data_IF_126652701190
#
_entry.id   IF_126652701190
#
_cell.length_a   1.000
_cell.length_b   1.000
_cell.length_c   1.000
_cell.angle_alpha   90.00
_cell.angle_beta   90.00
_cell.angle_gamma   90.00
#
_symmetry.space_group_name_H-M   'P 1'
#
loop_
_entity.id
_entity.type
_entity.pdbx_description
1 polymer ?
#
# COMPACT_ATOMS: atom_id res chain seq x y z
N UNK A 1 -10.40 14.72 -19.44
CA UNK A 1 -9.47 13.27 -18.30
C UNK A 1 -9.41 13.58 -16.93
N UNK A 2 -10.87 12.84 -17.08
CA UNK A 2 -11.39 12.75 -15.56
C UNK A 2 -11.00 11.98 -14.79
N UNK A 3 -10.25 12.88 -14.15
CA UNK A 3 -9.67 12.02 -12.41
C UNK A 3 -10.78 11.93 -11.69
N UNK A 4 -11.78 10.65 -11.95
CA UNK A 4 -11.95 9.82 -11.08
C UNK A 4 -11.22 9.26 -10.32
N UNK A 5 -10.77 10.28 -8.86
CA UNK A 5 -9.93 10.24 -7.95
C UNK A 5 -10.01 9.02 -7.47
N UNK A 6 -9.81 7.69 -7.15
CA UNK A 6 -9.75 6.77 -6.12
C UNK A 6 -10.05 6.83 -5.17
N UNK A 7 -8.56 7.23 -4.38
CA UNK A 7 -8.62 8.32 -3.56
C UNK A 7 -9.35 9.48 -2.59
N UNK A 8 -9.50 10.78 -3.38
CA UNK A 8 -10.30 11.49 -3.08
C UNK A 8 -11.94 11.02 -2.89
N UNK A 9 -12.24 10.01 -3.76
CA UNK A 9 -13.72 9.57 -3.54
C UNK A 9 -13.60 8.36 -2.38
N UNK A 10 -12.76 8.10 -2.25
CA UNK A 10 -13.29 7.43 -0.69
C UNK A 10 -12.71 7.80 0.44
N UNK A 11 -12.13 9.06 0.42
CA UNK A 11 -11.99 10.13 1.58
C UNK A 11 -13.94 10.64 1.75
N UNK A 12 -13.99 11.31 0.61
CA UNK A 12 -15.17 11.85 0.48
C UNK A 12 -16.08 11.08 1.16
N UNK A 13 -16.20 9.81 1.10
CA UNK A 13 -17.21 8.88 1.36
C UNK A 13 -17.45 8.06 2.91
N UNK A 14 -15.77 8.48 3.26
CA UNK A 14 -15.81 7.67 4.60
C UNK A 14 -16.49 8.70 6.03
N UNK A 15 -17.23 8.09 6.76
CA UNK A 15 -18.19 8.83 7.44
C UNK A 15 -16.98 9.35 8.79
N UNK A 16 -15.78 8.77 9.17
CA UNK A 16 -15.07 9.40 9.86
C UNK A 16 -13.96 10.76 9.19
N UNK A 17 -13.84 10.93 8.12
CA UNK A 17 -13.09 11.43 7.30
C UNK A 17 -13.44 12.83 6.98
N UNK A 18 -12.88 14.12 7.63
CA UNK A 18 -13.54 15.24 6.82
C UNK A 18 -12.46 15.65 5.64
N UNK A 19 -12.59 15.77 4.22
CA UNK A 19 -11.98 16.44 3.63
C UNK A 19 -11.70 17.63 3.57
N UNK A 20 -10.28 18.07 3.65
CA UNK A 20 -10.20 19.57 4.36
C UNK A 20 -9.54 20.19 2.60
N UNK A 21 -8.63 19.72 2.08
CA UNK A 21 -8.40 20.70 1.28
C UNK A 21 -7.29 19.26 -0.02
N UNK A 22 -7.12 19.96 -0.81
CA UNK A 22 -5.92 18.90 -1.47
C UNK A 22 -4.88 19.90 -2.16
N UNK A 23 -3.45 19.50 -2.23
CA UNK A 23 -2.59 20.14 -2.93
C UNK A 23 -2.37 19.25 -4.36
N UNK A 24 -2.06 20.07 -5.74
CA UNK A 24 -1.69 19.89 -6.93
C UNK A 24 -1.10 20.56 -7.71
N UNK A 25 -0.39 20.34 -8.63
CA UNK A 25 0.43 21.64 -9.61
C UNK A 25 -0.39 21.54 -10.29
N UNK A 26 -1.57 21.05 -10.80
CA UNK A 26 -2.87 20.85 -11.75
C UNK A 26 -3.95 22.00 -10.93
N UNK A 27 -4.48 22.79 -11.37
CA UNK A 27 -5.24 23.98 -10.35
C UNK A 27 -6.85 23.05 -10.43
N UNK A 28 -6.98 22.14 -9.68
CA UNK A 28 -8.44 21.05 -9.68
C UNK A 28 -9.61 22.53 -9.10
N UNK A 29 -10.78 22.12 -9.33
CA UNK A 29 -11.93 23.04 -8.95
C UNK A 29 -11.77 22.59 -7.14
N UNK A 30 -12.06 23.81 -6.86
CA UNK A 30 -12.21 23.71 -5.05
C UNK A 30 -11.39 24.39 -4.24
N UNK A 31 -11.17 24.58 -3.21
CA UNK A 31 -10.17 24.85 -1.86
C UNK A 31 -9.00 23.84 -2.33
N UNK A 32 -7.71 24.40 -2.56
CA UNK A 32 -6.73 23.83 -3.29
C UNK A 32 -5.08 24.70 -2.81
N UNK A 33 -3.94 24.13 -2.84
CA UNK A 33 -2.98 24.06 -2.59
C UNK A 33 -1.77 23.99 -4.11
N UNK A 34 -1.00 24.77 -4.32
CA UNK A 34 0.04 24.55 -5.40
C UNK A 34 1.18 23.74 -4.42
N UNK A 35 1.07 24.09 -3.56
CA UNK A 35 2.70 23.84 -2.78
C UNK A 35 2.12 23.13 -1.41
N UNK A 36 2.74 21.77 -1.15
CA UNK A 36 2.53 21.21 0.21
C UNK A 36 2.69 21.76 1.15
N UNK A 37 3.69 21.95 1.92
CA UNK A 37 4.30 23.03 2.96
C UNK A 37 2.67 24.37 3.18
N UNK A 38 2.35 25.15 2.10
CA UNK A 38 1.94 25.92 2.16
C UNK A 38 -0.10 25.42 2.96
N UNK A 39 -0.43 23.93 2.37
CA UNK A 39 -1.21 23.27 2.65
C UNK A 39 -1.30 22.90 4.07
N UNK A 40 -0.28 21.97 4.66
CA UNK A 40 -0.16 21.63 5.91
C UNK A 40 0.01 22.86 7.03
N UNK A 41 0.55 24.04 6.99
CA UNK A 41 0.73 25.10 7.41
C UNK A 41 -0.33 25.79 7.82
N UNK A 42 -1.34 25.94 6.35
CA UNK A 42 -2.70 26.85 6.50
C UNK A 42 -3.54 26.23 6.85
N UNK A 43 -3.83 25.10 6.30
CA UNK A 43 -5.16 24.10 6.32
C UNK A 43 -5.37 23.28 7.67
N UNK A 44 -4.24 23.28 8.60
CA UNK A 44 -3.42 21.97 9.36
C UNK A 44 -4.10 20.45 9.35
N UNK A 45 -4.01 20.04 8.29
CA UNK A 45 -4.57 18.93 8.18
C UNK A 45 -4.09 17.51 9.13
N UNK A 46 -4.99 16.47 9.88
CA UNK A 46 -4.64 15.76 10.64
C UNK A 46 -3.67 14.33 10.32
N UNK A 47 -4.48 14.30 8.88
CA UNK A 47 -3.62 13.18 7.85
C UNK A 47 -3.21 13.91 6.88
N UNK A 48 -2.23 13.31 5.91
CA UNK A 48 -2.15 13.80 4.89
C UNK A 48 -1.87 12.44 3.79
N UNK A 49 -2.53 12.50 2.76
CA UNK A 49 -2.11 11.64 1.60
C UNK A 49 -1.39 11.53 0.57
N UNK A 50 -0.15 11.46 0.34
CA UNK A 50 0.84 11.30 -0.60
C UNK A 50 0.89 10.48 -1.47
N UNK A 51 -0.08 10.93 -2.38
CA UNK A 51 -0.44 10.26 -3.59
C UNK A 51 1.00 10.57 -4.87
N UNK A 52 2.20 10.98 -4.94
CA UNK A 52 2.82 11.65 -5.94
C UNK A 52 3.68 10.53 -6.73
N UNK A 53 4.51 10.68 -7.19
CA UNK A 53 5.43 9.98 -8.17
C UNK A 53 6.49 9.55 -7.26
N UNK A 54 7.29 8.38 -6.48
CA UNK A 54 7.51 7.93 -5.89
C UNK A 54 9.01 8.66 -5.51
N UNK A 55 10.03 9.71 -7.01
CA UNK A 55 11.03 10.46 -6.37
C UNK A 55 10.84 11.57 -5.76
N UNK A 56 9.22 11.86 -5.48
CA UNK A 56 9.17 13.09 -4.52
C UNK A 56 8.75 12.67 -3.23
N UNK A 57 8.81 11.48 -3.01
CA UNK A 57 7.93 11.00 -1.38
C UNK A 57 8.49 10.93 -0.23
N UNK A 58 10.19 11.10 -0.59
CA UNK A 58 11.32 11.34 0.66
C UNK A 58 11.09 12.36 0.79
N UNK A 59 11.17 13.72 0.14
CA UNK A 59 10.97 14.88 0.44
C UNK A 59 9.62 15.43 1.07
N UNK A 60 8.58 15.19 0.05
CA UNK A 60 7.05 14.90 0.71
C UNK A 60 7.06 14.91 2.58
N UNK A 61 7.54 13.41 2.43
CA UNK A 61 7.07 12.58 3.58
C UNK A 61 7.62 13.40 5.00
N UNK A 62 9.09 13.49 4.70
CA UNK A 62 10.25 14.74 5.62
C UNK A 62 9.53 16.09 6.20
N UNK A 63 9.23 16.50 5.20
CA UNK A 63 9.08 17.97 5.26
C UNK A 63 7.54 18.30 5.53
N UNK A 64 6.57 17.25 5.94
CA UNK A 64 5.46 17.45 6.36
C UNK A 64 5.04 16.92 8.09
N UNK A 65 5.88 15.52 7.57
CA UNK A 65 6.44 14.88 9.34
C UNK A 65 6.05 15.86 9.95
N UNK A 66 6.48 17.21 10.55
CA UNK A 66 6.56 17.47 11.74
C UNK A 66 4.98 18.35 11.92
N UNK A 67 4.07 18.17 11.06
CA UNK A 67 2.90 19.35 10.90
C UNK A 67 1.52 18.24 11.01
N UNK A 68 2.01 16.89 10.99
CA UNK A 68 0.85 16.15 10.57
C UNK A 68 0.78 15.03 11.56
N UNK A 69 -0.51 14.12 12.24
CA UNK A 69 -0.68 12.87 12.95
C UNK A 69 -0.16 11.85 12.32
N UNK A 70 -0.59 11.76 11.04
CA UNK A 70 -0.02 10.51 9.90
C UNK A 70 -0.09 10.99 8.38
N UNK A 71 0.84 10.03 8.16
CA UNK A 71 1.24 9.92 6.70
C UNK A 71 0.33 8.93 5.81
N UNK A 72 -0.07 8.95 4.78
CA UNK A 72 -0.71 8.02 4.15
C UNK A 72 0.25 7.95 2.50
N UNK A 73 1.50 7.37 2.49
CA UNK A 73 2.12 7.18 1.71
C UNK A 73 1.91 6.36 0.28
N UNK A 74 1.67 6.66 -1.18
CA UNK A 74 1.88 5.75 -2.04
C UNK A 74 3.15 4.42 -2.53
N UNK A 75 2.73 3.67 -3.06
CA UNK A 75 3.90 2.82 -2.78
C UNK A 75 4.56 2.67 -4.91
N UNK A 76 5.42 2.91 -4.76
CA UNK A 76 6.46 2.18 -4.00
C UNK A 76 6.64 3.43 -2.95
N UNK A 77 7.15 2.96 -1.34
CA UNK A 77 7.95 3.77 -0.23
C UNK A 77 8.72 4.97 -1.18
N UNK A 78 9.97 4.59 -1.41
CA UNK A 78 10.83 5.79 -1.56
C UNK A 78 11.60 4.99 -3.38
N UNK A 79 12.94 5.80 -3.59
CA UNK A 79 13.31 5.71 -5.09
C UNK A 79 14.57 4.08 -4.99
N UNK A 80 14.92 4.75 -3.55
CA UNK A 80 16.34 3.18 -2.64
C UNK A 80 16.30 3.42 -1.33
N UNK A 81 16.48 2.27 -0.70
CA UNK A 81 16.31 2.13 0.50
C UNK A 81 16.97 3.45 1.56
N UNK A 82 17.88 4.09 1.33
CA UNK A 82 18.57 5.34 2.40
C UNK A 82 17.63 6.29 2.18
N UNK A 83 16.16 6.73 1.30
CA UNK A 83 15.45 7.30 0.93
C UNK A 83 14.52 6.77 1.78
N UNK A 84 14.47 5.41 1.85
CA UNK A 84 12.98 5.00 2.66
C UNK A 84 13.61 4.59 3.95
N UNK A 85 14.61 4.75 4.82
CA UNK A 85 15.12 5.12 6.21
C UNK A 85 15.12 5.71 6.58
N UNK A 86 15.07 7.29 5.73
CA UNK A 86 15.32 8.39 6.10
C UNK A 86 13.97 8.86 6.27
N UNK A 87 13.14 8.30 5.71
CA UNK A 87 11.19 9.02 5.76
C UNK A 87 10.93 8.09 7.41
N UNK A 88 11.52 7.03 7.74
CA UNK A 88 10.78 5.88 8.69
C UNK A 88 11.67 7.09 9.90
N UNK A 89 13.00 7.68 9.96
CA UNK A 89 13.43 8.05 11.19
C UNK A 89 13.01 8.98 11.39
N UNK A 90 12.74 10.30 10.44
CA UNK A 90 12.40 11.36 10.34
C UNK A 90 10.56 11.17 10.65
N UNK A 91 9.39 10.56 10.75
CA UNK A 91 8.43 10.06 11.08
C UNK A 91 8.49 9.91 12.49
N UNK A 92 8.97 8.72 12.69
CA UNK A 92 9.45 8.58 14.41
C UNK A 92 9.89 9.54 15.46
N UNK A 93 11.29 10.42 14.48
CA UNK A 93 11.53 11.07 15.37
C UNK A 93 10.29 12.55 15.94
N UNK A 94 9.02 12.53 14.66
CA UNK A 94 8.26 13.58 14.78
C UNK A 94 6.95 13.19 15.38
N UNK A 95 7.07 11.48 16.18
CA UNK A 95 6.11 11.13 16.64
C UNK A 95 4.98 10.78 15.25
N UNK A 96 5.16 10.81 13.84
CA UNK A 96 4.15 10.78 12.92
C UNK A 96 3.76 9.36 12.43
N UNK A 97 3.02 8.65 12.16
CA UNK A 97 2.59 7.28 11.76
C UNK A 97 2.80 7.79 10.33
N UNK A 98 3.55 6.79 9.94
CA UNK A 98 3.71 6.33 8.24
C UNK A 98 3.36 5.11 7.91
N UNK A 99 2.07 5.09 7.27
CA UNK A 99 1.24 3.86 6.64
C UNK A 99 2.17 3.95 4.99
N UNK A 100 2.05 2.75 4.59
CA UNK A 100 2.57 2.71 3.00
C UNK A 100 1.30 2.21 2.49
N UNK A 101 0.92 2.50 1.58
CA UNK A 101 -0.34 2.37 0.41
C UNK A 101 -0.03 0.54 0.58
N UNK A 102 0.09 -0.51 1.05
CA UNK A 102 -0.18 -1.87 1.00
C UNK A 102 -1.96 -2.24 0.87
N UNK A 103 -2.62 -1.57 0.03
CA UNK A 103 -4.33 -1.91 0.22
C UNK A 103 -4.23 -3.06 -0.25
N UNK A 104 -3.55 -3.85 -1.30
CA UNK A 104 -4.01 -5.09 -1.76
C UNK A 104 -3.32 -6.58 -0.48
N UNK A 105 -2.74 -6.18 0.48
CA UNK A 105 -3.12 -7.27 2.11
C UNK A 105 -4.69 -6.76 2.26
N UNK A 106 -5.12 -5.98 1.85
CA UNK A 106 -6.50 -6.69 2.47
C UNK A 106 -7.18 -7.36 1.63
N UNK A 107 -6.57 -7.62 0.29
CA UNK A 107 -7.42 -8.43 -0.76
C UNK A 107 -6.90 -9.69 -0.13
N UNK A 108 -8.09 -10.90 -0.87
CA UNK A 108 -7.76 -12.05 -1.17
C UNK A 108 -6.58 -12.50 -1.52
N UNK A 109 -5.74 -13.68 -1.82
CA UNK A 109 -4.56 -13.90 -2.29
C UNK A 109 -6.02 -14.48 -3.45
N UNK A 110 -5.51 -14.06 -5.11
CA UNK A 110 -5.94 -14.36 -6.09
C UNK A 110 -4.73 -15.21 -7.38
N UNK A 111 -4.38 -16.54 -6.94
CA UNK A 111 -3.63 -16.70 -8.12
C UNK A 111 -3.81 -17.26 -9.39
N UNK A 112 -4.03 -16.67 -10.14
CA UNK A 112 -4.10 -17.51 -11.56
C UNK A 112 -2.40 -18.06 -12.13
N UNK A 113 -2.62 -19.56 -12.26
CA UNK A 113 -1.65 -20.08 -12.45
C UNK A 113 -1.67 -20.89 -14.28
N UNK A 114 -0.88 -20.72 -14.76
CA UNK A 114 -1.09 -21.14 -16.44
C UNK A 114 -0.05 -21.80 -16.53
N UNK A 115 0.08 -22.98 -17.25
CA UNK A 115 1.44 -23.82 -16.80
C UNK A 115 2.54 -23.76 -17.60
N UNK A 116 3.64 -23.34 -16.82
CA UNK A 116 5.10 -23.44 -17.61
C UNK A 116 6.19 -24.40 -16.48
N UNK A 117 6.55 -25.41 -17.72
CA UNK A 117 7.17 -26.27 -17.37
C UNK A 117 8.04 -26.85 -15.66
N UNK A 118 7.63 -28.16 -15.50
CA UNK A 118 8.10 -28.85 -14.01
C UNK A 118 7.09 -28.55 -13.05
N UNK A 119 6.27 -29.90 -12.96
CA UNK A 119 6.03 -31.08 -12.04
C UNK A 119 5.23 -30.69 -10.18
N UNK A 120 4.59 -31.61 -10.75
CA UNK A 120 3.43 -31.80 -9.01
C UNK A 120 3.21 -30.68 -8.47
N UNK A 121 2.16 -30.27 -8.57
CA UNK A 121 1.52 -28.91 -8.06
C UNK A 121 1.26 -29.15 -5.72
N UNK A 122 1.82 -30.61 -5.29
CA UNK A 122 1.83 -30.51 -3.98
C UNK A 122 2.83 -29.95 -3.62
N UNK A 123 3.95 -29.03 -4.04
CA UNK A 123 4.86 -28.33 -3.29
C UNK A 123 4.63 -26.92 -3.34
N UNK A 124 3.69 -26.57 -4.03
CA UNK A 124 2.97 -25.05 -4.33
C UNK A 124 2.27 -25.27 -2.71
N UNK A 125 1.38 -26.12 -2.61
CA UNK A 125 0.44 -26.18 -1.23
C UNK A 125 1.55 -26.42 -0.40
N UNK A 126 2.43 -27.06 -0.59
CA UNK A 126 3.66 -27.40 1.04
C UNK A 126 3.78 -26.05 1.12
N UNK A 127 4.54 -25.18 0.35
CA UNK A 127 5.05 -24.06 0.96
C UNK A 127 4.20 -22.45 1.02
N UNK A 128 2.46 -22.62 0.58
CA UNK A 128 1.49 -21.79 1.01
C UNK A 128 1.54 -22.41 2.27
N UNK A 129 1.24 -23.47 2.64
CA UNK A 129 1.21 -24.06 4.36
C UNK A 129 2.46 -23.52 4.89
N UNK A 130 3.66 -23.75 4.56
CA UNK A 130 4.85 -23.53 5.11
C UNK A 130 4.85 -22.04 5.37
N UNK A 131 4.14 -21.06 4.33
CA UNK A 131 4.25 -19.50 4.56
C UNK A 131 3.42 -18.87 5.42
N UNK A 132 2.06 -19.94 5.54
CA UNK A 132 0.90 -18.97 6.06
C UNK A 132 0.17 -19.75 6.96
N UNK A 133 0.68 -21.42 7.51
CA UNK A 133 0.51 -21.95 8.39
C UNK A 133 -0.85 -22.33 8.93
N UNK A 134 -1.78 -22.15 8.03
CA UNK A 134 -3.50 -22.49 8.27
C UNK A 134 -4.03 -22.66 7.05
N UNK A 135 -3.93 -23.67 6.04
CA UNK A 135 -4.86 -23.57 4.83
C UNK A 135 -6.20 -24.51 5.53
N UNK A 136 -7.43 -23.99 5.38
CA UNK A 136 -8.62 -24.96 5.79
C UNK A 136 -9.60 -25.13 4.45
N UNK A 137 -9.84 -24.33 3.78
CA UNK A 137 -10.37 -24.82 2.79
C UNK A 137 -9.78 -24.34 1.18
N UNK A 138 -10.47 -25.02 -0.09
CA UNK A 138 -9.17 -25.05 -1.26
C UNK A 138 -11.06 -25.67 -2.31
N UNK A 139 -11.26 -24.50 -3.21
CA UNK A 139 -12.39 -24.82 -3.75
C UNK A 139 -11.72 -25.33 -5.38
N UNK A 140 -12.15 -26.13 -5.89
CA UNK A 140 -11.85 -26.50 -7.27
C UNK A 140 -13.05 -26.13 -8.33
N UNK A 141 -12.75 -25.11 -9.05
CA UNK A 141 -13.52 -24.95 -10.20
C UNK A 141 -12.85 -25.53 -11.84
N UNK A 142 -13.55 -26.73 -12.59
CA UNK A 142 -13.16 -27.56 -13.79
C UNK A 142 -12.99 -26.76 -14.76
N UNK A 143 -12.56 -26.25 -15.24
CA UNK A 143 -12.73 -25.30 -16.91
C UNK A 143 -12.44 -26.14 -17.77
N UNK A 144 -11.70 -26.89 -17.86
CA UNK A 144 -11.88 -27.97 -19.21
C UNK A 144 -10.05 -29.07 -18.97
N UNK A 145 -10.30 -30.01 -19.90
CA UNK A 145 -8.85 -30.88 -20.22
C UNK A 145 -7.94 -30.95 -20.22
N UNK A 146 -7.14 -29.04 -20.12
CA UNK A 146 -6.11 -28.84 -20.06
C UNK A 146 -5.93 -27.63 -18.75
N UNK A 147 -6.58 -27.12 -18.31
CA UNK A 147 -6.62 -26.20 -17.52
C UNK A 147 -7.27 -26.33 -15.91
N UNK A 148 -6.82 -26.21 -15.04
CA UNK A 148 -7.15 -26.15 -13.46
C UNK A 148 -7.39 -24.63 -13.39
N UNK A 149 -8.12 -24.09 -13.10
CA UNK A 149 -8.28 -22.58 -11.98
C UNK A 149 -8.60 -23.30 -10.17
N UNK A 150 -7.32 -22.67 -9.64
CA UNK A 150 -7.55 -23.02 -8.02
C UNK A 150 -7.88 -21.33 -7.71
N UNK A 151 -9.16 -21.49 -7.22
CA UNK A 151 -9.66 -20.50 -6.42
C UNK A 151 -9.93 -20.70 -4.58
N UNK A 152 -9.14 -20.37 -4.05
CA UNK A 152 -9.18 -20.30 -2.66
C UNK A 152 -10.12 -19.11 -2.09
N UNK A 153 -11.52 -19.82 -1.82
CA UNK A 153 -12.63 -19.29 -0.79
C UNK A 153 -12.43 -19.15 0.21
N UNK A 154 -12.72 -17.91 0.68
CA UNK A 154 -12.82 -18.07 2.31
C UNK A 154 -14.22 -16.65 2.15
N UNK A 155 -15.30 -17.04 2.20
CA UNK A 155 -16.22 -16.11 1.79
C UNK A 155 -16.19 -14.57 2.84
N UNK A 156 -15.97 -13.29 1.89
CA UNK A 156 -16.57 -12.27 2.54
C UNK A 156 -16.57 -11.39 1.15
N UNK A 157 -17.53 -10.06 1.25
CA UNK A 157 -18.12 -9.93 -0.27
C UNK A 157 -16.64 -8.75 -0.65
N UNK A 158 -16.73 -8.71 -1.91
CA UNK A 158 -15.96 -7.43 -2.65
C UNK A 158 -16.20 -5.91 -2.02
N UNK A 159 -15.97 -5.60 -0.76
CA UNK A 159 -15.18 -4.59 -0.66
C UNK A 159 -14.20 -3.73 -0.73
N UNK A 160 -14.59 -2.30 -1.51
CA UNK A 160 -12.91 -1.92 -1.77
C UNK A 160 -11.97 -1.80 -1.23
N UNK A 161 -10.78 -2.03 -1.17
CA UNK A 161 -9.66 -2.52 -0.32
C UNK A 161 -9.07 -1.32 0.06
N UNK A 162 -9.28 -0.20 -0.65
CA UNK A 162 -9.02 1.24 0.32
C UNK A 162 -9.91 2.00 1.03
N UNK A 163 -10.98 1.65 1.37
CA UNK A 163 -11.67 1.88 3.05
C UNK A 163 -11.37 1.16 3.72
N UNK A 164 -11.21 -0.22 3.57
CA UNK A 164 -10.37 -1.07 4.67
C UNK A 164 -9.28 -0.57 5.19
N UNK A 165 -8.34 -0.52 4.79
CA UNK A 165 -6.74 0.20 4.82
C UNK A 165 -7.49 1.45 5.58
N UNK A 166 -8.45 1.94 5.36
CA UNK A 166 -8.33 3.74 6.21
C UNK A 166 -9.34 3.54 7.06
N UNK A 167 -10.31 2.55 7.30
CA UNK A 167 -10.91 2.14 8.75
C UNK A 167 -9.42 1.58 9.50
N UNK A 168 -8.87 0.92 9.38
CA UNK A 168 -7.47 0.49 9.82
C UNK A 168 -6.62 1.41 10.55
N UNK A 169 -6.33 2.76 9.44
CA UNK A 169 -5.34 3.24 9.78
C UNK A 169 -5.67 4.44 11.10
N UNK A 170 -7.38 4.74 11.05
CA UNK A 170 -7.84 5.44 11.99
C UNK A 170 -8.14 4.69 13.08
N UNK A 171 -8.42 3.77 13.01
CA UNK A 171 -8.31 2.62 14.37
C UNK A 171 -7.07 2.77 15.07
N UNK A 172 -5.74 2.54 14.60
CA UNK A 172 -4.75 2.68 15.00
C UNK A 172 -4.27 4.28 15.15
N UNK A 173 -4.68 5.51 14.70
CA UNK A 173 -4.88 6.47 15.59
C UNK A 173 -5.43 7.25 16.69
N UNK A 174 -6.61 6.08 16.63
CA UNK A 174 -8.02 6.27 17.97
C UNK A 174 -6.98 5.88 19.09
N UNK A 175 -6.60 4.69 18.82
CA UNK A 175 -6.02 4.08 19.72
C UNK A 175 -4.39 3.71 20.04
N UNK A 176 -3.71 4.49 19.45
CA UNK A 176 -2.68 4.93 19.75
C UNK A 176 -1.73 3.50 19.01
N UNK A 177 -2.03 2.42 18.50
CA UNK A 177 -1.68 1.29 18.01
C UNK A 177 -0.87 1.75 16.64
N UNK A 178 0.32 0.74 16.66
CA UNK A 178 0.82 0.55 15.12
C UNK A 178 0.26 0.28 13.92
N UNK A 179 0.74 0.72 12.96
CA UNK A 179 0.03 0.48 11.64
C UNK A 179 0.32 -0.60 10.68
N UNK A 180 -0.56 -2.23 10.63
CA UNK A 180 -0.33 -3.37 9.95
C UNK A 180 0.71 -3.31 8.37
N UNK A 181 0.67 -1.77 8.07
CA UNK A 181 1.56 -1.52 6.93
C UNK A 181 2.33 -0.56 6.77
N UNK A 182 3.22 -0.47 7.65
CA UNK A 182 4.45 0.86 8.54
C UNK A 182 5.30 1.06 7.61
N UNK A 183 5.98 2.36 7.40
CA UNK A 183 7.09 2.21 7.05
C UNK A 183 8.40 1.51 6.58
N UNK A 184 8.26 0.46 7.89
CA UNK A 184 9.19 -0.47 7.29
C UNK A 184 8.74 -1.79 6.56
N UNK A 185 7.38 -2.04 6.73
CA UNK A 185 7.08 -3.05 5.69
C UNK A 185 6.89 -2.63 3.89
N UNK A 186 6.65 -1.42 4.00
CA UNK A 186 7.59 -0.41 2.67
C UNK A 186 8.96 -0.35 2.30
N UNK A 187 9.95 -0.21 3.38
CA UNK A 187 11.13 -0.73 3.13
C UNK A 187 11.68 -1.88 2.22
N UNK A 188 10.80 -2.90 3.10
CA UNK A 188 11.08 -4.66 3.28
C UNK A 188 10.35 -4.73 1.64
N UNK A 189 9.89 -4.43 1.61
CA UNK A 189 9.01 -4.66 -0.11
C UNK A 189 10.12 -3.83 -0.95
N UNK A 190 10.86 -2.83 -0.83
CA UNK A 190 11.35 -2.02 -2.05
C UNK A 190 12.49 -2.85 -1.97
N UNK A 191 13.46 -3.44 -0.86
CA UNK A 191 14.48 -4.66 -0.61
C UNK A 191 14.57 -5.46 -1.61
N UNK A 192 13.23 -6.07 -1.48
CA UNK A 192 12.81 -7.09 -2.53
C UNK A 192 12.55 -7.02 -3.98
N UNK A 193 12.68 -5.79 -4.58
CA UNK A 193 12.07 -5.37 -5.51
C UNK A 193 13.16 -5.36 -6.02
N UNK A 194 14.18 -4.62 -5.63
CA UNK A 194 15.45 -4.30 -5.94
C UNK A 194 16.37 -5.72 -6.52
N UNK A 195 16.19 -6.82 -5.07
CA UNK A 195 16.94 -8.04 -5.15
C UNK A 195 16.53 -8.60 -6.65
N UNK A 196 14.70 -8.27 -6.55
CA UNK A 196 14.28 -9.15 -8.00
C UNK A 196 14.84 -8.43 -9.47
N UNK A 197 14.84 -7.41 -9.27
CA UNK A 197 15.67 -6.85 -10.32
C UNK A 197 17.19 -7.34 -10.76
N UNK A 198 17.53 -7.55 -9.70
CA UNK A 198 19.26 -7.74 -9.99
C UNK A 198 19.36 -9.22 -10.34
N UNK A 199 18.54 -10.40 -9.60
CA UNK A 199 18.08 -11.47 -10.07
C UNK A 199 18.10 -11.13 -11.90
N UNK A 200 16.96 -10.40 -12.44
CA UNK A 200 16.66 -10.48 -13.79
C UNK A 200 17.74 -10.22 -14.73
N UNK A 201 18.77 -9.24 -14.06
CA UNK A 201 19.87 -8.63 -15.00
C UNK A 201 20.88 -9.11 -14.96
N UNK A 202 21.33 -10.32 -13.55
CA UNK A 202 22.55 -11.13 -13.73
C UNK A 202 21.90 -12.45 -13.72
N UNK A 203 21.26 -13.59 -14.23
CA UNK A 203 21.05 -14.73 -14.04
C UNK A 203 21.49 -15.55 -14.26
N UNK A 204 22.86 -16.05 -14.21
CA UNK A 204 24.04 -16.51 -14.13
C UNK A 204 24.67 -16.76 -12.91
N UNK A 205 24.38 -16.39 -11.72
CA UNK A 205 25.57 -16.35 -10.37
C UNK A 205 24.88 -17.30 -9.05
N UNK A 206 23.45 -18.00 -10.09
CA UNK A 206 22.67 -19.01 -8.50
C UNK A 206 22.87 -20.48 -9.53
#
# INVERSE_FOLDING_TARGET
MEFEDSHLNAYKNNPYISFVTLCDRLKPDGKHHLHYLDMVQLDYPDIVSVCTPPETHCQIVCDIAPYVKAIWCEKPIAMNLDEADRMIEVCKENNTILQINHQRRWMRPKFKFSRGIFNSGSHAFDLVNFLFKDLSIVDFEYIDTDEYIFEFNLTHPEEPLLPKALDHLIWCLENGQPTISSGENGRRSLEQCINFQALLEHPKDI
#
